data_IF_256806097727
#
_entry.id   IF_256806097727
#
_cell.length_a   1.000
_cell.length_b   1.000
_cell.length_c   1.000
_cell.angle_alpha   90.00
_cell.angle_beta   90.00
_cell.angle_gamma   90.00
#
_symmetry.space_group_name_H-M   'P 1'
#
loop_
_entity.id
_entity.type
_entity.pdbx_description
1 polymer ?
#
# COMPACT_ATOMS: atom_id res chain seq x y z
N UNK A 1 -23.31 4.32 -13.27
CA UNK A 1 -23.01 4.69 -14.27
C UNK A 1 -21.79 3.49 -14.70
N UNK A 2 -22.46 2.75 -15.68
CA UNK A 2 -21.95 1.85 -16.33
C UNK A 2 -20.47 2.22 -17.04
N UNK A 3 -19.76 1.40 -16.04
CA UNK A 3 -17.90 1.24 -16.99
C UNK A 3 -17.80 0.40 -18.22
N UNK A 4 -18.09 1.68 -19.13
CA UNK A 4 -17.20 1.26 -20.31
C UNK A 4 -15.66 1.96 -20.50
N UNK A 5 -14.55 0.83 -20.32
CA UNK A 5 -13.58 1.33 -20.61
C UNK A 5 -12.94 1.26 -21.84
N UNK A 6 -13.44 2.62 -22.23
CA UNK A 6 -12.73 3.10 -23.93
C UNK A 6 -10.92 3.13 -23.69
N UNK A 7 -10.29 1.83 -23.76
CA UNK A 7 -8.94 2.23 -24.04
C UNK A 7 -8.09 0.62 -24.16
N UNK A 8 -8.63 -0.33 -25.37
CA UNK A 8 -8.15 -1.51 -25.72
C UNK A 8 -7.06 -2.04 -26.91
N UNK A 9 -6.88 -0.71 -26.91
CA UNK A 9 -5.96 -0.41 -28.02
C UNK A 9 -4.60 -0.18 -28.12
N UNK A 10 -3.29 -0.34 -26.95
CA UNK A 10 -2.19 -0.01 -26.71
C UNK A 10 -1.33 -1.52 -25.92
N UNK A 11 -1.95 -2.30 -25.39
CA UNK A 11 -1.38 -3.46 -24.65
C UNK A 11 -1.60 -4.88 -25.46
N UNK A 12 -1.12 -5.14 -26.35
CA UNK A 12 -1.07 -6.40 -27.22
C UNK A 12 0.05 -7.36 -27.39
N UNK A 13 0.44 -7.14 -25.42
CA UNK A 13 1.51 -8.50 -25.60
C UNK A 13 0.85 -8.45 -24.09
N UNK A 14 1.68 -9.49 -23.14
CA UNK A 14 1.23 -10.22 -22.03
C UNK A 14 2.70 -9.08 -21.29
N UNK A 15 2.14 -7.92 -20.39
CA UNK A 15 3.42 -7.50 -19.55
C UNK A 15 3.79 -8.21 -18.66
N UNK A 16 5.30 -7.98 -19.51
CA UNK A 16 6.58 -8.52 -18.57
C UNK A 16 6.45 -8.17 -16.95
N UNK A 17 6.76 -8.75 -16.13
CA UNK A 17 7.18 -8.66 -14.85
C UNK A 17 8.13 -7.05 -14.93
N UNK A 18 8.64 -6.82 -15.33
CA UNK A 18 9.88 -6.59 -15.39
C UNK A 18 9.19 -4.67 -16.19
N UNK A 19 8.50 -4.87 -16.97
CA UNK A 19 7.59 -3.84 -17.60
C UNK A 19 6.80 -3.05 -16.72
N UNK A 20 6.22 -4.02 -15.62
CA UNK A 20 5.18 -3.05 -14.33
C UNK A 20 5.92 -2.59 -13.44
N UNK A 21 7.49 -3.61 -12.87
CA UNK A 21 8.51 -2.91 -12.10
C UNK A 21 8.83 -1.76 -12.47
N UNK A 22 8.62 -1.08 -14.02
CA UNK A 22 9.08 0.04 -14.41
C UNK A 22 8.26 0.97 -14.04
N UNK A 23 7.21 0.70 -14.57
CA UNK A 23 6.14 1.58 -14.24
C UNK A 23 6.04 1.99 -12.42
N UNK A 24 6.01 0.85 -11.63
CA UNK A 24 5.85 1.28 -9.98
C UNK A 24 7.46 1.82 -9.82
N UNK A 25 8.57 1.78 -10.51
CA UNK A 25 9.25 2.47 -10.25
C UNK A 25 9.27 4.01 -10.51
N UNK A 26 8.68 4.26 -11.96
CA UNK A 26 8.42 5.79 -12.91
C UNK A 26 7.31 6.47 -11.75
N UNK A 27 6.46 5.57 -11.87
CA UNK A 27 5.09 6.33 -11.90
C UNK A 27 4.46 6.33 -10.41
N UNK A 28 4.94 5.86 -9.86
CA UNK A 28 4.76 5.63 -8.20
C UNK A 28 5.76 6.14 -7.17
N UNK A 29 7.08 5.60 -6.84
CA UNK A 29 7.91 6.18 -6.80
C UNK A 29 8.98 7.48 -6.88
N UNK A 30 8.79 7.28 -8.35
CA UNK A 30 9.83 8.35 -8.91
C UNK A 30 11.57 8.33 -8.65
N UNK A 31 11.70 7.02 -9.01
CA UNK A 31 13.49 6.48 -8.33
C UNK A 31 14.19 7.07 -9.58
N UNK A 32 14.92 7.92 -8.65
CA UNK A 32 16.21 8.48 -9.21
C UNK A 32 17.39 7.74 -9.37
N UNK A 33 18.72 8.29 -10.20
CA UNK A 33 20.01 7.90 -10.55
C UNK A 33 20.71 8.05 -9.08
N UNK A 34 21.75 6.94 -8.73
CA UNK A 34 22.36 7.14 -7.60
C UNK A 34 21.89 6.95 -6.38
N UNK A 35 20.32 6.83 -6.00
CA UNK A 35 19.72 6.52 -4.75
C UNK A 35 19.70 5.38 -4.80
N UNK A 36 19.11 4.83 -2.99
CA UNK A 36 19.14 3.72 -2.44
C UNK A 36 18.07 2.44 -2.37
N UNK A 37 18.02 1.77 -3.25
CA UNK A 37 16.97 1.09 -2.89
C UNK A 37 16.68 0.18 -1.94
N UNK A 38 16.25 0.06 -1.12
CA UNK A 38 16.33 -1.57 -0.28
C UNK A 38 14.38 -1.93 -0.43
N UNK A 39 15.24 -3.21 -0.91
CA UNK A 39 13.69 -4.20 -0.83
C UNK A 39 14.27 -5.26 -0.07
N UNK A 40 12.81 -5.41 0.59
CA UNK A 40 12.61 -6.25 1.70
C UNK A 40 11.68 -7.70 1.16
N UNK A 41 12.07 -8.66 1.31
CA UNK A 41 10.78 -9.89 0.52
C UNK A 41 11.39 -10.84 1.25
N UNK A 42 10.51 -11.98 1.15
CA UNK A 42 10.10 -13.39 1.29
C UNK A 42 11.14 -14.31 0.55
N UNK A 43 11.10 -15.71 0.83
CA UNK A 43 11.31 -16.62 -0.05
C UNK A 43 9.45 -17.16 -1.08
N UNK A 44 9.92 -18.02 -1.95
CA UNK A 44 8.70 -17.86 -2.59
C UNK A 44 7.74 -17.19 -3.79
N UNK A 45 6.86 -16.78 -4.11
CA UNK A 45 6.33 -15.71 -5.28
C UNK A 45 7.03 -14.50 -5.20
N UNK A 46 6.42 -13.43 -4.00
CA UNK A 46 7.38 -12.49 -3.56
C UNK A 46 8.51 -12.05 -4.26
N UNK A 47 9.36 -12.83 -4.25
CA UNK A 47 10.94 -13.13 -4.88
C UNK A 47 10.61 -12.73 -5.79
N UNK A 48 10.06 -13.40 -7.12
CA UNK A 48 9.98 -12.93 -8.25
C UNK A 48 9.86 -11.55 -8.43
N UNK A 49 8.31 -10.98 -8.17
CA UNK A 49 8.40 -9.48 -7.82
C UNK A 49 9.52 -8.54 -7.78
N UNK A 50 10.18 -8.96 -6.48
CA UNK A 50 11.29 -8.31 -5.73
C UNK A 50 12.53 -8.52 -6.92
N UNK A 51 12.94 -9.25 -7.31
CA UNK A 51 14.11 -9.33 -8.54
C UNK A 51 13.69 -8.95 -9.34
N UNK A 52 12.24 -8.91 -9.90
CA UNK A 52 12.19 -7.81 -11.04
C UNK A 52 11.74 -6.27 -10.51
N UNK A 53 11.67 -5.44 -9.92
CA UNK A 53 12.05 -4.65 -8.89
C UNK A 53 13.26 -3.90 -8.84
N UNK A 54 13.98 -4.91 -8.41
CA UNK A 54 15.78 -4.90 -8.35
C UNK A 54 16.31 -4.81 -10.05
N UNK A 55 15.88 -4.91 -10.90
CA UNK A 55 15.86 -5.43 -12.25
C UNK A 55 15.54 -4.05 -12.60
N UNK A 56 14.59 -3.68 -12.58
CA UNK A 56 13.81 -2.38 -13.30
C UNK A 56 14.45 -0.96 -12.38
N UNK A 57 14.99 -1.03 -10.96
CA UNK A 57 15.56 -0.19 -10.09
C UNK A 57 17.05 0.35 -11.15
N UNK A 58 17.85 -0.75 -11.26
CA UNK A 58 19.26 -0.93 -11.94
C UNK A 58 18.98 0.01 -13.27
N UNK A 59 18.21 -0.24 -14.25
CA UNK A 59 17.69 0.84 -15.34
C UNK A 59 17.53 2.02 -15.04
N UNK A 60 17.39 2.38 -13.68
CA UNK A 60 17.07 4.10 -13.86
C UNK A 60 18.40 4.08 -13.18
N UNK A 61 19.42 3.47 -12.76
CA UNK A 61 20.70 3.28 -12.44
C UNK A 61 20.62 4.01 -11.06
N UNK A 62 19.58 3.69 -9.92
CA UNK A 62 19.71 3.71 -8.55
C UNK A 62 20.70 2.21 -8.27
N UNK A 63 20.93 1.99 -6.95
CA UNK A 63 21.43 1.24 -5.84
C UNK A 63 20.71 -0.08 -5.27
N UNK A 64 19.75 -0.95 -6.23
CA UNK A 64 18.90 -1.56 -5.26
C UNK A 64 19.75 -2.68 -4.40
N UNK A 65 19.43 -2.98 -3.60
CA UNK A 65 19.78 -4.20 -2.83
C UNK A 65 18.39 -4.79 -2.00
N UNK A 66 18.79 -6.35 -2.18
CA UNK A 66 17.54 -7.35 -1.17
C UNK A 66 17.83 -7.91 -0.14
N UNK A 67 16.76 -7.67 0.55
CA UNK A 67 17.09 -8.64 1.81
C UNK A 67 15.98 -9.80 1.71
N UNK A 68 16.29 -10.78 1.97
CA UNK A 68 14.84 -12.00 2.14
C UNK A 68 14.81 -12.68 3.44
N UNK A 69 14.04 -12.85 4.03
CA UNK A 69 13.77 -13.36 5.60
C UNK A 69 12.56 -14.11 5.39
N UNK A 70 12.41 -15.15 6.37
CA UNK A 70 10.78 -15.71 6.37
C UNK A 70 10.26 -15.18 6.41
N UNK A 71 9.02 -15.77 6.18
CA UNK A 71 7.48 -14.60 6.33
C UNK A 71 7.11 -14.00 7.85
N UNK A 72 6.82 -13.39 8.20
CA UNK A 72 6.12 -12.74 9.43
C UNK A 72 4.94 -12.67 9.73
N UNK A 73 3.76 -13.42 10.56
CA UNK A 73 2.72 -12.82 10.55
C UNK A 73 2.85 -11.56 11.21
N UNK A 74 1.48 -11.44 12.23
CA UNK A 74 1.54 -10.14 13.29
C UNK A 74 1.91 -10.08 14.44
N UNK A 75 2.21 -10.96 14.93
CA UNK A 75 3.15 -11.24 16.51
C UNK A 75 5.04 -12.04 16.40
N UNK A 76 5.00 -11.99 14.87
CA UNK A 76 6.44 -11.78 14.67
C UNK A 76 7.34 -10.62 14.37
N UNK A 77 8.38 -10.78 14.48
CA UNK A 77 9.55 -9.79 14.91
C UNK A 77 10.39 -9.53 13.15
N UNK A 78 10.54 -9.14 12.88
CA UNK A 78 11.43 -9.29 11.61
C UNK A 78 12.82 -9.44 11.92
N UNK A 79 13.68 -9.88 11.22
CA UNK A 79 15.05 -10.15 11.80
C UNK A 79 16.20 -8.89 11.60
N UNK A 80 16.43 -9.05 12.93
CA UNK A 80 17.60 -7.85 13.19
C UNK A 80 18.22 -7.22 12.23
N UNK A 81 18.87 -8.17 10.87
CA UNK A 81 19.35 -7.78 9.42
C UNK A 81 18.69 -7.10 8.98
N UNK A 82 17.08 -6.95 9.18
CA UNK A 82 16.45 -6.26 8.17
C UNK A 82 16.11 -4.99 8.74
N UNK A 83 15.95 -5.19 10.20
CA UNK A 83 15.71 -4.08 10.92
C UNK A 83 17.12 -2.77 10.65
N UNK A 84 18.39 -3.71 10.99
CA UNK A 84 19.61 -2.55 10.53
C UNK A 84 19.66 -2.29 9.56
N UNK A 85 19.40 -2.84 8.31
CA UNK A 85 19.72 -2.48 7.12
C UNK A 85 18.45 -1.27 6.94
N UNK A 86 16.92 -1.25 7.37
CA UNK A 86 16.55 0.15 7.35
C UNK A 86 17.26 1.37 8.10
N UNK A 87 18.08 1.25 9.16
CA UNK A 87 18.67 1.93 9.97
C UNK A 87 19.61 2.30 9.22
N UNK A 88 20.09 1.69 7.83
CA UNK A 88 21.17 2.95 7.03
C UNK A 88 20.60 3.37 6.50
N UNK A 89 19.23 3.90 6.68
CA UNK A 89 18.45 5.42 6.12
C UNK A 89 18.32 5.15 4.44
N UNK A 90 18.01 4.07 4.02
CA UNK A 90 18.41 4.27 2.25
C UNK A 90 17.19 5.47 1.93
N UNK A 91 17.20 6.02 0.27
CA UNK A 91 16.10 6.99 -0.35
C UNK A 91 15.03 6.42 -0.45
N UNK A 92 14.70 4.79 -0.61
CA UNK A 92 13.61 4.32 -0.97
C UNK A 92 13.52 3.04 0.19
N UNK A 93 12.52 2.45 0.21
CA UNK A 93 12.61 1.30 1.41
C UNK A 93 10.92 0.79 0.68
N UNK A 94 11.05 -1.02 0.25
CA UNK A 94 10.06 -1.22 -0.47
C UNK A 94 9.89 -3.06 0.22
N UNK A 95 8.37 -2.94 0.67
CA UNK A 95 8.18 -4.06 1.40
C UNK A 95 6.93 -4.94 0.51
N UNK A 96 7.97 -6.30 -0.51
CA UNK A 96 7.02 -7.29 -0.68
C UNK A 96 7.24 -8.69 -0.46
N UNK A 97 5.78 -8.58 0.78
CA UNK A 97 6.09 -9.69 1.54
C UNK A 97 4.99 -10.49 1.53
N UNK A 98 4.91 -12.34 1.60
CA UNK A 98 4.00 -12.71 1.69
C UNK A 98 3.00 -12.00 2.27
N UNK A 99 2.98 -12.08 4.03
CA UNK A 99 1.94 -11.39 4.85
C UNK A 99 2.74 -10.25 5.84
N UNK A 100 3.38 -9.91 6.49
CA UNK A 100 3.78 -9.04 6.88
C UNK A 100 5.53 -8.40 7.07
N UNK A 101 6.17 -7.41 7.63
CA UNK A 101 7.17 -7.26 7.60
C UNK A 101 8.08 -8.06 8.44
N UNK A 102 7.17 -8.23 9.60
CA UNK A 102 7.65 -8.34 10.81
C UNK A 102 7.48 -6.80 11.73
N UNK A 103 7.32 -6.96 13.18
CA UNK A 103 7.66 -6.10 14.12
C UNK A 103 8.87 -5.64 14.45
N UNK A 104 9.24 -4.81 15.07
CA UNK A 104 10.45 -4.06 14.92
C UNK A 104 10.77 -4.46 16.95
N UNK A 105 11.35 -5.34 17.27
CA UNK A 105 12.08 -5.46 19.00
C UNK A 105 11.94 -4.27 19.99
N UNK A 106 12.92 -3.64 18.93
CA UNK A 106 13.72 -1.88 19.77
C UNK A 106 12.14 -1.42 19.48
N UNK A 107 11.77 -0.76 18.71
CA UNK A 107 10.65 0.22 18.75
C UNK A 107 9.51 -0.42 19.18
N UNK A 108 9.46 -1.34 19.34
CA UNK A 108 7.92 -2.03 20.72
C UNK A 108 8.01 -1.74 22.25
N UNK A 109 9.73 -1.74 22.42
CA UNK A 109 10.34 -1.86 23.65
C UNK A 109 10.72 -0.56 24.63
N UNK A 110 11.30 0.25 23.62
CA UNK A 110 12.48 1.45 23.77
C UNK A 110 11.60 2.57 22.57
N UNK A 111 11.35 2.30 21.95
CA UNK A 111 10.75 3.12 20.82
C UNK A 111 11.70 4.10 20.06
N UNK A 112 11.46 5.04 19.13
CA UNK A 112 12.10 5.82 17.94
C UNK A 112 11.93 7.06 17.88
N UNK A 113 12.04 8.01 18.49
CA UNK A 113 11.62 9.56 18.35
C UNK A 113 12.17 10.24 17.00
N UNK A 114 11.03 10.47 15.98
CA UNK A 114 11.13 11.24 14.89
C UNK A 114 11.21 12.79 14.93
N UNK A 115 11.90 13.57 13.87
CA UNK A 115 12.14 15.15 13.74
C UNK A 115 10.87 15.57 13.85
N UNK A 116 9.80 15.13 13.95
CA UNK A 116 8.01 15.53 14.45
C UNK A 116 8.58 15.09 16.08
N UNK A 117 9.00 14.89 16.85
CA UNK A 117 8.79 14.85 18.27
C UNK A 117 7.80 13.28 18.41
N UNK A 118 7.69 12.64 17.48
CA UNK A 118 6.66 11.59 18.01
C UNK A 118 7.20 10.07 17.95
N UNK A 119 6.92 9.45 18.83
CA UNK A 119 7.29 7.90 19.27
C UNK A 119 6.88 7.23 18.22
N UNK A 120 7.73 6.36 17.54
CA UNK A 120 7.35 5.38 16.81
C UNK A 120 7.42 3.95 17.23
N UNK A 121 7.06 3.00 16.82
CA UNK A 121 7.04 1.67 17.22
C UNK A 121 8.10 0.94 16.03
N UNK A 122 8.52 1.71 14.89
CA UNK A 122 9.11 0.64 14.05
C UNK A 122 10.01 1.63 13.43
N UNK A 123 10.96 1.47 12.89
CA UNK A 123 12.41 2.81 12.45
C UNK A 123 12.06 2.48 10.83
N UNK A 124 10.96 1.63 10.64
CA UNK A 124 10.71 1.88 9.23
C UNK A 124 9.21 3.10 9.33
N UNK A 125 8.24 3.23 10.31
CA UNK A 125 7.87 4.49 10.65
C UNK A 125 8.30 5.59 10.79
N UNK A 126 9.09 5.36 11.95
CA UNK A 126 10.24 6.93 11.80
C UNK A 126 10.50 7.33 11.03
N UNK A 127 11.05 6.61 9.72
CA UNK A 127 12.25 7.16 8.80
C UNK A 127 11.06 7.80 7.52
N UNK A 128 9.72 7.14 7.72
CA UNK A 128 8.92 7.56 6.74
C UNK A 128 7.83 8.78 7.05
N UNK A 129 7.28 8.36 8.35
CA UNK A 129 6.50 9.27 8.79
C UNK A 129 7.18 10.62 9.55
N UNK A 130 7.95 10.45 10.64
CA UNK A 130 8.39 11.50 11.49
C UNK A 130 9.82 12.01 11.14
N UNK A 131 10.29 11.42 10.45
CA UNK A 131 11.78 11.80 9.78
C UNK A 131 11.37 12.61 8.25
N UNK A 132 10.50 11.55 7.51
CA UNK A 132 10.06 12.31 6.08
C UNK A 132 11.45 12.15 5.45
N UNK A 133 12.24 10.97 5.61
CA UNK A 133 13.86 10.92 5.34
C UNK A 133 13.52 10.20 3.92
N UNK A 134 12.54 8.95 3.67
CA UNK A 134 12.45 8.03 2.96
C UNK A 134 11.12 8.08 2.20
N UNK A 135 10.72 7.34 1.20
CA UNK A 135 9.61 7.27 0.78
C UNK A 135 9.41 5.58 0.34
N UNK A 136 8.32 4.93 0.25
CA UNK A 136 7.86 3.50 0.60
C UNK A 136 6.64 3.10 -0.56
N UNK A 137 6.80 1.91 -0.93
CA UNK A 137 5.68 1.49 -1.15
C UNK A 137 5.49 0.04 0.06
N UNK A 138 4.54 -1.00 -0.13
CA UNK A 138 4.54 -2.42 0.25
C UNK A 138 3.08 -2.88 0.07
N UNK A 139 3.22 -4.39 -0.02
CA UNK A 139 2.47 -5.16 -0.80
C UNK A 139 2.39 -6.23 -0.60
N UNK A 140 1.98 -6.43 1.01
CA UNK A 140 1.60 -7.97 1.94
C UNK A 140 1.01 -8.84 1.28
N UNK A 141 1.16 -10.10 0.61
CA UNK A 141 0.46 -10.88 0.37
C UNK A 141 0.05 -10.72 -1.30
N UNK A 142 0.92 -10.06 -2.31
CA UNK A 142 1.18 -9.58 -3.45
C UNK A 142 1.17 -11.26 -4.38
N UNK A 143 0.76 -11.63 -5.23
CA UNK A 143 1.31 -12.70 -5.98
C UNK A 143 1.42 -11.98 -7.57
N UNK A 144 2.32 -12.95 -8.27
CA UNK A 144 2.59 -12.49 -9.95
C UNK A 144 1.46 -11.74 -10.87
N UNK A 145 0.02 -12.39 -10.42
CA UNK A 145 -1.14 -12.38 -11.23
C UNK A 145 -1.92 -10.98 -10.97
N UNK A 146 -2.01 -10.82 -9.52
CA UNK A 146 -2.36 -9.21 -9.04
C UNK A 146 -1.21 -8.46 -9.72
N UNK A 147 -0.04 -8.07 -9.34
CA UNK A 147 0.96 -7.55 -9.47
C UNK A 147 0.53 -7.07 -11.47
N UNK A 148 0.95 -7.95 -11.75
CA UNK A 148 0.63 -7.95 -13.16
C UNK A 148 -0.54 -7.39 -13.66
N UNK A 149 -1.65 -7.62 -12.95
CA UNK A 149 -3.29 -6.92 -13.62
C UNK A 149 -2.90 -5.70 -12.83
N UNK A 150 -3.14 -5.41 -12.20
CA UNK A 150 -3.34 -4.22 -10.88
C UNK A 150 -2.64 -2.92 -10.98
N UNK A 151 -0.81 -3.48 -11.05
CA UNK A 151 -0.33 -2.12 -11.05
C UNK A 151 0.19 -1.78 -11.84
N UNK A 152 0.08 -1.74 -13.41
CA UNK A 152 0.18 -1.17 -15.05
C UNK A 152 -1.12 -0.51 -14.94
N UNK A 153 -1.52 0.71 -14.09
CA UNK A 153 -2.63 1.10 -14.22
C UNK A 153 -1.73 2.58 -15.17
N UNK A 154 -3.07 3.55 -15.63
CA UNK A 154 -3.16 4.82 -15.39
C UNK A 154 -2.88 5.58 -14.58
N UNK A 155 -1.79 6.14 -13.61
CA UNK A 155 -1.54 6.87 -12.57
C UNK A 155 -2.02 8.20 -12.36
N UNK A 156 -2.11 8.75 -13.87
CA UNK A 156 -2.69 10.67 -13.69
C UNK A 156 -4.10 10.48 -13.59
N UNK A 157 -4.62 9.49 -14.20
CA UNK A 157 -6.17 9.47 -13.98
C UNK A 157 -6.52 8.89 -12.55
N UNK A 158 -5.86 7.62 -11.97
CA UNK A 158 -5.77 7.59 -10.70
C UNK A 158 -5.70 8.68 -9.48
N UNK A 159 -5.16 9.34 -9.80
CA UNK A 159 -4.47 10.63 -9.05
C UNK A 159 -5.73 11.48 -8.96
N UNK A 160 -6.21 11.83 -10.64
CA UNK A 160 -7.10 12.73 -10.46
C UNK A 160 -8.81 12.46 -9.95
N UNK A 161 -9.11 11.06 -10.32
CA UNK A 161 -10.37 10.37 -9.61
C UNK A 161 -10.66 10.54 -7.96
N UNK A 162 -9.29 10.24 -7.71
CA UNK A 162 -9.01 10.08 -5.68
C UNK A 162 -8.96 11.09 -5.88
N UNK A 163 -8.61 12.56 -6.51
CA UNK A 163 -8.62 13.76 -5.91
C UNK A 163 -10.15 14.56 -5.77
N UNK A 164 -11.00 13.52 -6.69
CA UNK A 164 -12.25 14.59 -6.61
C UNK A 164 -12.95 13.99 -6.06
N UNK A 165 -13.04 12.26 -5.52
CA UNK A 165 -13.69 11.51 -4.81
C UNK A 165 -13.70 11.71 -3.09
N UNK A 166 -12.15 12.58 -3.40
CA UNK A 166 -12.20 12.95 -1.68
C UNK A 166 -12.32 14.41 -1.38
N UNK A 167 -12.26 14.99 -2.13
CA UNK A 167 -12.46 16.61 -2.28
C UNK A 167 -14.45 16.30 -1.79
N UNK A 168 -14.97 15.34 -2.72
CA UNK A 168 -16.48 15.20 -2.74
C UNK A 168 -16.42 14.78 -0.77
N UNK A 169 -16.03 13.79 -0.85
CA UNK A 169 -15.95 13.50 1.16
C UNK A 169 -15.29 14.29 2.25
N UNK A 170 -15.14 15.18 1.62
CA UNK A 170 -14.24 16.21 2.82
C UNK A 170 -15.23 17.24 2.82
N UNK A 171 -15.64 17.36 1.67
CA UNK A 171 -17.27 18.54 1.94
C UNK A 171 -18.44 17.55 2.25
N UNK A 172 -18.76 16.26 2.34
CA UNK A 172 -20.12 15.71 2.49
C UNK A 172 -19.95 15.68 4.30
N UNK A 173 -21.55 15.53 4.67
CA UNK A 173 -21.50 15.34 6.27
C UNK A 173 -21.85 13.98 6.25
N UNK A 174 -22.76 13.50 5.37
CA UNK A 174 -23.17 11.47 5.87
C UNK A 174 -22.60 11.03 4.43
N UNK A 175 -22.49 9.90 4.67
CA UNK A 175 -22.65 8.90 3.12
C UNK A 175 -24.01 7.96 3.45
N UNK A 176 -24.16 7.79 2.56
CA UNK A 176 -25.35 6.59 2.23
C UNK A 176 -24.63 5.45 1.77
N UNK A 177 -25.47 4.24 2.05
CA UNK A 177 -24.60 3.01 1.16
C UNK A 177 -26.16 2.37 0.72
N UNK A 178 -26.45 2.10 0.37
CA UNK A 178 -27.70 1.01 -0.47
C UNK A 178 -27.73 -0.40 -1.41
N UNK A 179 -27.81 -1.04 -1.17
CA UNK A 179 -28.04 -1.93 -1.95
C UNK A 179 -29.41 -3.06 -2.00
N UNK A 180 -29.55 -3.66 -3.33
CA UNK A 180 -31.12 -4.35 -3.02
C UNK A 180 -30.71 -5.39 -2.63
N UNK A 181 -30.06 -5.69 -1.96
CA UNK A 181 -29.38 -7.03 -1.26
C UNK A 181 -30.14 -6.92 0.40
N UNK A 182 -30.09 -5.61 0.35
CA UNK A 182 -30.79 -5.26 1.71
C UNK A 182 -30.11 -4.54 2.92
N UNK A 183 -28.74 -3.85 2.60
CA UNK A 183 -27.84 -3.00 2.79
C UNK A 183 -28.59 -1.54 2.76
N UNK A 184 -28.91 -0.83 3.89
CA UNK A 184 -29.39 0.63 3.94
C UNK A 184 -28.76 1.14 5.62
N UNK A 185 -27.60 1.96 5.01
CA UNK A 185 -26.33 2.22 5.86
C UNK A 185 -26.43 3.85 5.78
N UNK A 186 -26.62 4.97 6.47
CA UNK A 186 -26.23 5.81 6.64
C UNK A 186 -25.26 6.15 7.54
N UNK A 187 -24.13 7.03 7.30
CA UNK A 187 -22.50 7.09 8.28
C UNK A 187 -22.06 8.29 8.02
N UNK A 188 -22.48 9.02 9.55
CA UNK A 188 -22.21 10.60 9.38
C UNK A 188 -20.85 10.72 9.48
N UNK A 189 -19.81 11.44 8.46
CA UNK A 189 -18.52 12.04 8.37
C UNK A 189 -18.40 13.66 8.55
N UNK A 190 -19.55 14.28 9.16
CA UNK A 190 -19.21 15.49 9.21
C UNK A 190 -17.81 15.48 10.15
N UNK A 191 -16.98 16.39 9.39
CA UNK A 191 -16.01 17.26 10.26
C UNK A 191 -14.60 16.20 10.08
N UNK A 192 -14.78 15.06 9.48
CA UNK A 192 -13.65 13.81 8.87
C UNK A 192 -13.05 14.33 7.62
N UNK A 193 -11.77 14.33 7.55
CA UNK A 193 -11.05 14.14 6.46
C UNK A 193 -10.74 12.76 5.83
N UNK A 194 -10.65 12.96 4.27
CA UNK A 194 -10.41 11.92 3.55
C UNK A 194 -8.86 11.99 3.22
N UNK A 195 -8.52 10.74 3.29
CA UNK A 195 -7.37 9.85 3.02
C UNK A 195 -7.26 9.43 1.41
N UNK A 196 -6.39 9.04 0.85
CA UNK A 196 -6.18 8.46 -0.30
C UNK A 196 -4.82 7.73 -0.39
N UNK A 197 -5.30 6.90 -0.95
CA UNK A 197 -4.54 5.96 -1.46
C UNK A 197 -4.21 5.62 -3.29
N UNK A 198 -3.74 7.19 -3.81
CA UNK A 198 -3.55 7.19 -5.06
C UNK A 198 -2.50 6.75 -5.75
N UNK A 199 -1.05 6.00 -5.09
CA UNK A 199 -0.29 5.47 -5.85
C UNK A 199 1.22 6.92 -6.31
N UNK A 200 1.08 7.71 -5.51
CA UNK A 200 1.99 9.18 -5.32
C UNK A 200 2.54 8.79 -4.37
N UNK A 201 3.47 8.42 -4.09
CA UNK A 201 5.08 8.14 -3.33
C UNK A 201 5.91 8.48 -3.48
N UNK A 202 6.02 9.62 -4.66
CA UNK A 202 7.18 10.11 -5.39
C UNK A 202 8.21 11.23 -4.48
N UNK A 203 7.29 11.47 -3.14
CA UNK A 203 8.39 12.36 -2.19
C UNK A 203 8.53 11.25 -1.00
N UNK A 204 9.79 12.15 -0.42
CA UNK A 204 9.61 11.36 1.09
C UNK A 204 8.88 12.16 1.87
N UNK A 205 9.07 11.23 2.69
CA UNK A 205 7.45 10.56 3.56
C UNK A 205 6.35 10.91 2.79
N UNK A 206 6.19 9.86 1.77
CA UNK A 206 4.88 9.08 1.15
C UNK A 206 5.55 7.74 0.96
N UNK A 207 4.41 7.15 1.14
CA UNK A 207 4.56 5.29 1.11
C UNK A 207 2.64 5.07 1.35
N UNK A 208 2.47 4.39 0.91
CA UNK A 208 1.31 3.20 1.30
C UNK A 208 1.34 1.88 0.35
N UNK A 209 0.09 1.55 -0.21
CA UNK A 209 -0.15 -0.33 -0.28
C UNK A 209 -0.10 0.08 -2.14
N UNK A 210 0.53 -1.30 -2.54
CA UNK A 210 0.70 -1.44 -4.16
C UNK A 210 0.25 -2.67 -4.09
N UNK A 211 -0.91 -2.98 -4.95
CA UNK A 211 -1.66 -1.79 -6.03
C UNK A 211 -2.24 -0.99 -4.90
N UNK A 212 -2.61 0.29 -6.09
CA UNK A 212 -3.52 1.42 -5.20
C UNK A 212 -4.37 1.72 -5.47
N UNK A 213 -5.30 2.65 -4.86
CA UNK A 213 -6.91 3.10 -6.01
C UNK A 213 -7.82 3.37 -5.07
N UNK A 214 -7.65 3.38 -3.93
CA UNK A 214 -8.68 3.64 -2.35
C UNK A 214 -8.62 5.17 -1.89
N UNK A 215 -10.10 5.56 -1.77
CA UNK A 215 -10.23 6.63 -1.20
C UNK A 215 -11.36 6.62 0.36
N UNK A 216 -10.47 7.15 1.15
CA UNK A 216 -11.32 6.30 2.77
C UNK A 216 -11.58 7.50 3.32
N UNK A 217 -12.47 7.50 4.42
CA UNK A 217 -12.95 8.58 5.43
C UNK A 217 -13.29 7.47 6.66
N UNK A 218 -12.55 8.10 7.81
CA UNK A 218 -13.26 7.69 8.92
C UNK A 218 -14.70 8.30 9.03
N UNK A 219 -15.65 7.04 10.10
CA UNK A 219 -16.57 7.85 10.38
C UNK A 219 -16.88 8.78 11.97
N UNK A 220 -17.86 9.31 12.01
CA UNK A 220 -18.02 9.74 13.19
C UNK A 220 -18.27 8.65 14.58
N UNK A 221 -17.67 8.43 15.05
CA UNK A 221 -17.70 7.29 15.72
C UNK A 221 -19.34 7.67 16.50
N UNK A 222 -19.89 6.55 16.99
CA UNK A 222 -21.31 5.80 17.56
C UNK A 222 -22.46 6.81 16.33
N UNK A 223 -22.00 7.57 15.32
CA UNK A 223 -23.16 8.10 14.62
C UNK A 223 -23.30 7.47 13.31
N UNK A 224 -23.14 6.15 13.45
CA UNK A 224 -24.03 5.35 12.14
C UNK A 224 -24.95 4.78 12.11
N UNK A 225 -25.94 4.57 11.23
CA UNK A 225 -27.55 3.75 11.48
C UNK A 225 -27.70 3.30 10.21
N UNK A 226 -28.27 2.16 10.81
CA UNK A 226 -29.32 1.36 9.57
C UNK A 226 -28.85 0.05 9.61
N UNK A 227 -28.59 -0.94 8.54
CA UNK A 227 -28.59 -2.33 8.11
C UNK A 227 -27.12 -2.19 7.69
N UNK A 228 -26.23 -2.82 7.36
CA UNK A 228 -25.67 -3.80 6.59
C UNK A 228 -25.62 -4.91 6.89
N UNK A 229 -25.92 -5.20 5.21
CA UNK A 229 -25.52 -7.04 4.46
C UNK A 229 -24.40 -7.27 4.18
N UNK A 230 -23.39 -8.44 4.89
CA UNK A 230 -22.76 -8.74 4.83
C UNK A 230 -22.71 -10.15 3.91
N UNK A 231 -22.72 -9.59 2.30
CA UNK A 231 -22.48 -10.72 1.34
C UNK A 231 -21.14 -10.82 0.64
N UNK A 232 -20.18 -11.65 1.48
CA UNK A 232 -18.84 -11.69 1.17
C UNK A 232 -18.36 -12.94 2.21
N UNK A 233 -17.05 -13.10 1.98
CA UNK A 233 -16.12 -14.05 2.29
C UNK A 233 -15.87 -12.96 3.56
N UNK A 234 -15.66 -13.24 4.85
CA UNK A 234 -14.80 -13.08 5.92
C UNK A 234 -13.83 -14.25 6.26
N UNK A 235 -12.44 -13.52 6.11
CA UNK A 235 -11.66 -14.42 6.55
C UNK A 235 -11.02 -13.70 8.04
N UNK A 236 -10.90 -15.25 8.88
CA UNK A 236 -11.28 -15.41 10.51
C UNK A 236 -9.52 -16.10 10.48
N UNK A 237 -8.37 -15.37 10.17
CA UNK A 237 -7.07 -16.16 10.22
C UNK A 237 -6.77 -16.85 8.99
N UNK A 238 -6.94 -18.16 9.13
CA UNK A 238 -6.56 -19.30 7.69
C UNK A 238 -7.69 -19.62 7.19
N UNK A 239 -9.13 -19.59 8.12
CA UNK A 239 -10.05 -19.42 6.82
C UNK A 239 -11.26 -18.82 6.56
N UNK A 240 -11.64 -18.76 5.41
CA UNK A 240 -12.23 -17.82 5.09
C UNK A 240 -13.60 -18.57 4.57
N UNK A 241 -14.85 -17.80 5.42
CA UNK A 241 -15.65 -18.20 5.92
C UNK A 241 -17.18 -17.21 5.04
N UNK A 242 -17.78 -18.12 3.68
CA UNK A 242 -18.80 -17.31 3.62
C UNK A 242 -19.68 -16.63 4.42
N UNK A 243 -20.10 -15.51 4.68
CA UNK A 243 -20.97 -14.95 5.61
C UNK A 243 -22.13 -14.08 4.50
N UNK A 244 -23.36 -14.68 5.22
CA UNK A 244 -24.73 -14.21 4.67
C UNK A 244 -25.15 -14.06 5.88
N UNK A 245 -25.24 -12.63 6.67
CA UNK A 245 -26.40 -12.02 7.70
C UNK A 245 -27.51 -11.23 6.60
N UNK A 246 -28.49 -11.26 7.15
CA UNK A 246 -29.45 -11.16 5.90
C UNK A 246 -30.13 -9.98 7.46
#
# INVERSE_FOLDING_TARGET
>A
MLFRTKNKSRLGGSMKLKDVSKIAMHEVIDVQKGEEVLIITNPGEVLEISLSLFSAAKEFHAKPTIIIQEPKTSLEFAERSVIEAIKSEPDIVISITEKKLGKDAFGLNIGYVGRDNQKYTHIFEKLLWGDRRIRSFWSPGIIVDMYLRAVPIDYERLRYEARVLAEILDKGKEVHVATEKGTDLWINIKGRKAFKDDGDFRKPGKGGNLPAGEVFISPAVGKSEGVIVFDGTLGLGEKAYFLRIL
#
